data_IF_160890038410
#
_entry.id   IF_160890038410
#
_cell.length_a   1.000
_cell.length_b   1.000
_cell.length_c   1.000
_cell.angle_alpha   90.00
_cell.angle_beta   90.00
_cell.angle_gamma   90.00
#
_symmetry.space_group_name_H-M   'P 1'
#
loop_
_entity.id
_entity.type
_entity.pdbx_description
1 polymer ?
#
# COMPACT_ATOMS: atom_id res chain seq x y z
N UNK A 1 -5.27 -21.42 -8.06
CA UNK A 1 -5.27 -19.91 -7.30
C UNK A 1 -4.89 -18.64 -7.76
N UNK A 2 -5.08 -17.48 -7.85
CA UNK A 2 -4.75 -16.99 -8.49
C UNK A 2 -3.86 -15.57 -7.62
N UNK A 3 -2.73 -15.78 -6.75
CA UNK A 3 -2.47 -15.66 -5.88
C UNK A 3 -1.56 -14.24 -6.39
N UNK A 4 -2.24 -12.82 -7.01
CA UNK A 4 -1.60 -11.97 -7.42
C UNK A 4 -1.76 -10.71 -6.72
N UNK A 5 -2.71 -10.76 -5.30
CA UNK A 5 -2.76 -9.57 -4.26
C UNK A 5 -1.65 -10.06 -3.62
N UNK A 6 -1.14 -8.15 -2.71
CA UNK A 6 -0.23 -8.31 -2.24
C UNK A 6 -0.54 -9.29 -1.05
N UNK A 7 0.43 -9.54 0.20
CA UNK A 7 0.04 -9.95 1.49
C UNK A 7 0.71 -8.91 2.56
N UNK A 8 -0.24 -8.96 3.77
CA UNK A 8 0.08 -7.96 4.97
C UNK A 8 2.06 -8.21 5.00
N UNK A 9 2.45 -7.15 5.27
CA UNK A 9 4.09 -7.47 6.01
C UNK A 9 5.19 -7.30 4.20
N UNK A 10 3.89 -6.94 3.04
CA UNK A 10 5.02 -6.62 1.64
C UNK A 10 4.82 -5.73 1.68
N UNK A 11 5.77 -4.97 0.89
CA UNK A 11 6.03 -3.45 0.36
C UNK A 11 5.26 -3.57 -1.31
N UNK A 12 4.39 -2.63 -1.36
CA UNK A 12 4.21 -2.47 -2.59
C UNK A 12 4.43 -1.15 -3.13
N UNK A 13 4.97 -0.47 -4.30
CA UNK A 13 4.90 0.73 -5.18
C UNK A 13 3.79 1.09 -5.79
N UNK A 14 3.13 2.22 -5.09
CA UNK A 14 1.78 2.87 -6.01
C UNK A 14 2.36 3.38 -6.91
N UNK A 15 1.97 3.12 -8.57
CA UNK A 15 1.90 3.26 -9.60
C UNK A 15 0.59 4.25 -10.69
N UNK A 16 0.26 4.16 -9.81
CA UNK A 16 -1.31 5.36 -10.08
C UNK A 16 -2.33 5.52 -8.54
N UNK A 17 -2.62 7.17 -9.20
CA UNK A 17 -3.64 7.42 -8.11
C UNK A 17 -2.78 8.99 -7.63
N UNK A 18 -3.32 9.44 -6.42
CA UNK A 18 -2.85 10.36 -5.52
C UNK A 18 -1.44 10.15 -5.13
N UNK A 19 -1.06 8.67 -4.67
CA UNK A 19 0.26 8.51 -3.94
C UNK A 19 1.24 7.54 -5.48
N UNK A 20 0.94 7.86 -6.55
CA UNK A 20 1.93 7.47 -7.28
C UNK A 20 3.56 8.03 -6.85
N UNK A 21 4.14 6.66 -7.40
CA UNK A 21 5.74 6.80 -6.95
C UNK A 21 5.96 6.86 -5.21
N UNK A 22 4.84 6.39 -4.64
CA UNK A 22 5.07 6.19 -3.09
C UNK A 22 5.03 4.51 -2.84
N UNK A 23 6.21 4.65 -1.76
CA UNK A 23 6.28 3.11 -1.71
C UNK A 23 5.52 2.64 -0.21
N UNK A 24 5.06 1.90 0.27
CA UNK A 24 4.66 1.30 1.53
C UNK A 24 4.17 -0.20 1.79
N UNK A 25 4.23 -0.16 3.08
CA UNK A 25 4.01 -1.26 3.56
C UNK A 25 2.43 -1.75 3.34
N UNK A 26 2.06 -2.94 3.15
CA UNK A 26 1.08 -3.66 3.47
C UNK A 26 0.39 -3.63 5.13
N UNK A 27 -0.07 -2.97 5.25
CA UNK A 27 -0.91 -3.04 6.67
C UNK A 27 -2.23 -4.09 7.18
N UNK A 28 -2.89 -4.15 5.79
CA UNK A 28 -4.04 -4.76 5.67
C UNK A 28 -4.93 -5.20 4.54
N UNK A 29 -5.13 -6.24 4.15
CA UNK A 29 -5.84 -6.70 2.64
C UNK A 29 -7.38 -7.22 2.78
N UNK A 30 -7.97 -6.13 1.70
CA UNK A 30 -9.05 -6.02 1.41
C UNK A 30 -9.37 -7.13 -0.04
N UNK A 31 -10.79 -6.85 -0.04
CA UNK A 31 -11.47 -8.03 -1.01
C UNK A 31 -10.74 -7.41 -2.44
N UNK A 32 -11.05 -5.94 -2.33
CA UNK A 32 -10.79 -5.02 -3.37
C UNK A 32 -9.86 -3.74 -3.52
N UNK A 33 -9.12 -3.98 -1.96
CA UNK A 33 -8.22 -2.64 -2.26
C UNK A 33 -7.10 -3.79 -0.98
N UNK A 34 -5.65 -2.69 -0.91
CA UNK A 34 -4.64 -2.92 0.45
C UNK A 34 -4.58 -1.50 1.12
N UNK A 35 -4.32 -1.41 2.73
CA UNK A 35 -3.75 -0.57 3.46
C UNK A 35 -2.78 -0.45 3.05
N UNK A 36 -1.75 0.84 2.99
CA UNK A 36 -0.38 0.49 3.32
C UNK A 36 -0.15 2.00 4.13
N UNK A 37 0.98 1.38 4.79
CA UNK A 37 1.61 2.60 5.40
C UNK A 37 2.82 3.28 4.47
N UNK A 38 2.66 4.21 4.66
CA UNK A 38 3.48 5.23 3.66
C UNK A 38 4.72 6.20 4.29
N UNK A 39 4.51 6.39 5.83
CA UNK A 39 5.50 7.09 6.30
C UNK A 39 4.45 7.42 7.75
N UNK A 40 5.31 8.11 8.82
CA UNK A 40 4.43 8.55 9.60
C UNK A 40 4.74 10.15 9.41
N UNK A 41 3.72 10.61 10.39
CA UNK A 41 3.52 12.65 9.99
C UNK A 41 4.44 12.89 11.16
N UNK A 42 5.85 13.43 11.27
CA UNK A 42 6.36 13.96 11.62
C UNK A 42 5.60 14.67 12.80
N UNK A 43 5.01 15.27 12.57
CA UNK A 43 4.30 16.48 13.60
C UNK A 43 3.35 15.66 14.63
N UNK A 44 2.51 14.61 14.64
CA UNK A 44 1.45 14.25 15.17
C UNK A 44 2.04 12.47 15.68
N UNK A 45 3.13 12.49 14.98
CA UNK A 45 3.64 10.56 15.52
C UNK A 45 2.47 9.82 14.88
N UNK A 46 1.79 10.55 13.88
CA UNK A 46 0.77 9.21 12.97
C UNK A 46 0.66 8.52 12.22
N UNK A 47 1.05 7.22 11.99
CA UNK A 47 1.35 6.63 10.72
C UNK A 47 0.27 7.05 9.62
N UNK A 48 1.21 7.43 8.40
CA UNK A 48 0.63 7.73 7.34
C UNK A 48 -0.14 6.38 6.85
N UNK A 49 -1.22 6.44 6.70
CA UNK A 49 -1.79 4.78 5.81
C UNK A 49 -2.98 5.63 4.73
N UNK A 50 -2.49 5.21 3.48
CA UNK A 50 -3.55 5.21 2.49
C UNK A 50 -4.38 3.83 1.96
N UNK A 51 -5.10 4.00 1.24
CA UNK A 51 -5.99 3.43 0.47
C UNK A 51 -5.74 2.73 -0.68
N UNK A 52 -5.08 1.81 -1.66
CA UNK A 52 -4.72 1.49 -2.58
C UNK A 52 -5.57 0.25 -3.06
N UNK A 53 -6.14 0.66 -4.43
CA UNK A 53 -6.79 -0.50 -5.43
C UNK A 53 -5.79 -1.63 -5.58
N UNK A 54 -6.08 -2.91 -5.34
CA UNK A 54 -4.79 -3.92 -6.35
C UNK A 54 -4.72 -4.01 -7.75
N UNK A 55 -5.27 -2.34 -8.41
CA UNK A 55 -4.91 -2.61 -9.57
C UNK A 55 -3.66 -1.04 -9.77
N UNK A 56 -3.80 -0.49 -8.85
CA UNK A 56 -2.87 0.76 -8.64
C UNK A 56 -1.41 0.69 -8.19
N UNK A 57 -1.21 -0.39 -7.87
CA UNK A 57 0.13 -0.49 -7.59
C UNK A 57 0.75 -1.90 -8.37
N UNK A 58 2.21 -1.92 -7.75
CA UNK A 58 2.87 -3.04 -8.28
C UNK A 58 3.37 -3.51 -7.12
N UNK A 59 3.85 -5.02 -6.90
CA UNK A 59 4.87 -5.58 -5.70
C UNK A 59 6.49 -5.39 -6.33
N UNK A 60 7.20 -4.27 -4.97
CA UNK A 60 8.61 -4.74 -4.86
C UNK A 60 8.67 -5.85 -4.40
N UNK A 61 9.70 -6.95 -5.45
CA UNK A 61 9.96 -8.52 -5.31
C UNK A 61 11.27 -8.10 -4.53
#
# INVERSE_FOLDING_TARGET
>A
MNLNHAKVGETIHVVKGEQKGKKGEVVTVRENSVIIKIGENATTGEPIKTVVNHKNYKRVK
#
